data_IF_082541133815
#
_entry.id   IF_082541133815
#
_cell.length_a   1.000
_cell.length_b   1.000
_cell.length_c   1.000
_cell.angle_alpha   90.00
_cell.angle_beta   90.00
_cell.angle_gamma   90.00
#
_symmetry.space_group_name_H-M   'P 1'
#
loop_
_entity.id
_entity.type
_entity.pdbx_description
1 polymer ?
#
# COMPACT_ATOMS: atom_id res chain seq x y z
N UNK A 1 -10.86 66.88 -2.35
CA UNK A 1 -9.27 66.00 -1.73
C UNK A 1 -9.83 64.45 -2.33
N UNK A 2 -9.04 64.48 -3.68
CA UNK A 2 -8.89 63.22 -4.25
C UNK A 2 -8.24 63.42 -5.28
N UNK A 3 -7.01 62.83 -4.94
CA UNK A 3 -5.89 62.74 -6.18
C UNK A 3 -5.08 61.95 -6.11
N UNK A 4 -5.76 60.47 -6.83
CA UNK A 4 -5.36 58.99 -6.86
C UNK A 4 -3.85 59.06 -7.68
N UNK A 5 -3.12 58.60 -7.50
CA UNK A 5 -1.80 58.47 -8.07
C UNK A 5 -1.18 56.98 -7.83
N UNK A 6 -1.51 55.94 -8.86
CA UNK A 6 -0.72 54.50 -9.05
C UNK A 6 0.64 55.40 -10.25
N UNK A 7 1.48 53.78 -9.80
CA UNK A 7 2.59 53.99 -10.40
C UNK A 7 2.28 52.26 -10.93
N UNK A 8 2.32 52.46 -11.95
CA UNK A 8 2.16 50.90 -12.63
C UNK A 8 3.32 50.65 -12.64
N UNK A 9 3.65 49.11 -12.14
CA UNK A 9 4.69 48.06 -12.00
C UNK A 9 4.31 47.23 -12.87
N UNK A 10 5.13 47.17 -14.21
CA UNK A 10 5.24 46.08 -15.46
C UNK A 10 5.90 45.18 -14.56
N UNK A 11 5.38 44.01 -14.22
CA UNK A 11 7.12 42.96 -14.01
C UNK A 11 6.10 41.42 -14.56
N UNK A 12 7.31 41.24 -16.05
CA UNK A 12 7.19 40.45 -16.89
C UNK A 12 7.50 38.63 -16.41
N UNK A 13 6.40 37.92 -17.20
CA UNK A 13 6.17 36.71 -17.54
C UNK A 13 7.37 36.12 -17.82
N UNK A 14 7.69 34.95 -16.97
CA UNK A 14 8.58 33.77 -16.85
C UNK A 14 7.56 32.50 -16.78
N UNK A 15 7.07 31.86 -17.18
CA UNK A 15 6.34 30.79 -17.45
C UNK A 15 7.56 29.63 -17.93
N UNK A 16 7.83 29.67 -16.80
CA UNK A 16 9.24 27.88 -16.26
C UNK A 16 8.24 26.75 -16.45
N UNK A 17 7.02 26.41 -17.06
CA UNK A 17 6.73 24.89 -17.31
C UNK A 17 8.11 24.46 -17.85
N UNK A 18 8.99 23.76 -17.03
CA UNK A 18 10.20 23.04 -17.16
C UNK A 18 8.98 21.93 -16.09
N UNK A 19 7.96 21.04 -16.92
CA UNK A 19 7.43 20.24 -16.45
C UNK A 19 8.01 18.77 -17.14
N UNK A 20 9.03 18.41 -16.95
CA UNK A 20 9.86 17.17 -17.57
C UNK A 20 9.16 15.68 -16.64
N UNK A 21 8.05 15.53 -16.64
CA UNK A 21 7.59 14.26 -16.74
C UNK A 21 8.19 13.49 -17.61
N UNK A 22 9.41 12.62 -17.16
CA UNK A 22 10.50 11.65 -17.42
C UNK A 22 10.40 10.12 -15.84
N UNK A 23 9.65 9.28 -15.95
CA UNK A 23 9.82 7.87 -15.48
C UNK A 23 11.12 7.87 -14.40
N UNK A 24 11.04 8.39 -13.38
CA UNK A 24 11.68 7.61 -12.23
C UNK A 24 11.16 6.06 -11.98
N UNK A 25 11.29 5.45 -12.94
CA UNK A 25 11.20 3.98 -12.36
C UNK A 25 12.18 4.06 -11.46
N UNK A 26 11.88 3.97 -10.18
CA UNK A 26 12.66 4.12 -8.92
C UNK A 26 13.34 2.86 -8.64
N UNK A 27 14.82 2.36 -9.02
CA UNK A 27 15.30 1.21 -9.62
C UNK A 27 15.77 0.54 -8.19
N UNK A 28 15.71 1.91 -6.87
CA UNK A 28 16.07 0.71 -5.60
C UNK A 28 14.56 0.61 -4.79
N UNK A 29 13.50 0.84 -5.29
CA UNK A 29 12.33 0.49 -4.51
C UNK A 29 12.22 -1.31 -4.80
N UNK A 30 12.15 -1.56 -6.03
CA UNK A 30 12.61 -3.34 -6.27
C UNK A 30 13.56 -3.68 -5.84
N UNK A 31 14.70 -3.39 -5.67
CA UNK A 31 15.52 -4.27 -5.31
C UNK A 31 15.23 -4.26 -3.48
N UNK A 32 15.09 -3.34 -2.81
CA UNK A 32 14.36 -3.36 -1.65
C UNK A 32 13.42 -4.04 -1.19
N UNK A 33 12.17 -4.54 -1.79
CA UNK A 33 11.41 -5.58 -1.93
C UNK A 33 11.98 -6.56 -2.52
N UNK A 34 12.32 -6.74 -3.04
CA UNK A 34 13.50 -8.51 -3.41
C UNK A 34 14.33 -8.72 -2.76
N UNK A 35 15.07 -7.84 -1.88
CA UNK A 35 16.25 -8.21 -0.51
C UNK A 35 15.69 -9.24 0.29
N UNK A 36 14.85 -9.24 0.76
CA UNK A 36 13.90 -9.67 2.00
C UNK A 36 12.29 -10.44 1.92
N UNK A 37 12.23 -11.38 2.86
CA UNK A 37 10.73 -12.41 3.27
C UNK A 37 10.32 -11.37 3.75
N UNK A 38 9.27 -10.82 3.97
CA UNK A 38 7.99 -9.63 4.89
C UNK A 38 7.38 -10.86 5.20
N UNK A 39 7.45 -10.77 6.48
CA UNK A 39 5.97 -10.69 7.31
C UNK A 39 5.08 -10.50 7.90
N UNK A 40 3.90 -10.62 7.52
CA UNK A 40 2.25 -9.39 7.67
C UNK A 40 1.03 -10.27 7.94
N UNK A 41 0.61 -9.53 8.85
CA UNK A 41 0.27 -8.23 8.67
C UNK A 41 -0.21 -7.55 10.11
N UNK A 42 1.23 -7.61 10.19
CA UNK A 42 2.02 -7.59 12.45
C UNK A 42 0.99 -6.35 13.01
N UNK A 43 0.41 -4.94 11.83
CA UNK A 43 -0.17 -4.00 12.68
C UNK A 43 -0.82 -3.46 11.55
N UNK A 44 -2.17 -2.99 11.78
CA UNK A 44 -3.46 -2.56 10.71
C UNK A 44 -3.64 -1.22 11.18
N UNK A 45 -3.70 -0.01 10.81
CA UNK A 45 -4.13 0.86 11.15
C UNK A 45 -5.12 1.44 10.06
N UNK A 46 -6.23 1.40 10.77
CA UNK A 46 -7.41 1.79 10.20
C UNK A 46 -8.04 3.24 10.24
N UNK A 47 -7.96 3.70 9.02
CA UNK A 47 -8.52 5.44 9.06
C UNK A 47 -10.22 5.75 8.38
N UNK A 48 -10.81 6.08 8.86
CA UNK A 48 -12.07 6.52 8.10
C UNK A 48 -12.08 8.48 7.92
N UNK A 49 -12.81 8.67 6.89
CA UNK A 49 -12.56 9.99 6.55
C UNK A 49 -14.13 10.46 6.44
N UNK A 50 -14.36 11.51 6.47
CA UNK A 50 -15.45 12.00 6.13
C UNK A 50 -15.90 12.37 4.66
N UNK A 51 -16.99 12.94 4.44
CA UNK A 51 -16.86 13.58 2.87
C UNK A 51 -16.44 14.81 2.54
N UNK A 52 -15.89 15.51 3.60
CA UNK A 52 -15.26 16.79 3.22
C UNK A 52 -13.24 16.50 3.48
N UNK A 53 -13.35 14.98 3.63
CA UNK A 53 -11.78 14.31 3.92
C UNK A 53 -11.28 14.54 5.19
N UNK A 54 -12.17 15.12 6.24
CA UNK A 54 -11.94 14.99 7.60
C UNK A 54 -12.02 13.81 8.17
N UNK A 55 -10.57 13.50 9.03
CA UNK A 55 -10.08 12.17 10.06
C UNK A 55 -11.59 12.75 10.82
N UNK A 56 -12.52 11.15 10.66
CA UNK A 56 -13.24 10.99 11.60
C UNK A 56 -13.07 9.87 12.65
N UNK A 57 -12.08 8.80 12.52
CA UNK A 57 -12.03 7.83 13.50
C UNK A 57 -10.87 6.98 13.09
N UNK A 58 -9.90 6.63 13.88
CA UNK A 58 -8.25 6.17 13.50
C UNK A 58 -8.35 4.98 14.64
N UNK A 59 -8.33 3.83 13.97
CA UNK A 59 -7.76 2.41 14.91
C UNK A 59 -6.83 1.79 14.63
N UNK A 60 -6.11 1.43 15.92
CA UNK A 60 -5.07 0.75 15.41
C UNK A 60 -5.14 -1.25 16.43
N UNK A 61 -5.07 -1.63 15.59
CA UNK A 61 -4.79 -3.15 15.97
C UNK A 61 -3.46 -4.33 15.90
N UNK A 62 -3.25 -4.68 16.55
CA UNK A 62 -2.15 -6.00 15.88
C UNK A 62 -2.94 -6.87 15.50
N UNK A 63 -2.65 -7.60 14.36
CA UNK A 63 -3.06 -8.76 14.31
C UNK A 63 -2.37 -9.78 15.38
N UNK A 64 -3.47 -9.76 16.65
CA UNK A 64 -3.04 -10.83 17.44
C UNK A 64 -3.70 -12.41 17.14
N UNK A 65 -2.95 -13.22 17.19
CA UNK A 65 -3.09 -14.68 16.93
C UNK A 65 -3.24 -15.13 15.33
N UNK A 66 -2.07 -15.38 14.94
CA UNK A 66 -1.73 -16.93 13.78
C UNK A 66 -2.61 -16.66 12.69
N UNK A 67 -2.35 -15.59 11.89
CA UNK A 67 -2.55 -15.11 10.25
C UNK A 67 -1.43 -14.71 9.58
N UNK A 68 -0.24 -15.28 9.67
CA UNK A 68 1.30 -14.50 9.76
C UNK A 68 1.21 -15.24 7.75
N UNK A 69 0.93 -14.05 6.46
CA UNK A 69 1.34 -14.09 5.18
C UNK A 69 2.51 -14.00 5.38
N UNK A 70 3.74 -14.70 5.52
CA UNK A 70 5.02 -14.33 4.77
C UNK A 70 5.13 -14.56 3.42
N UNK A 71 4.81 -12.82 3.30
CA UNK A 71 4.82 -12.86 1.51
C UNK A 71 6.27 -12.72 1.06
N UNK A 72 6.98 -13.77 0.34
CA UNK A 72 8.55 -13.68 -0.51
C UNK A 72 8.52 -13.13 -2.02
N UNK A 73 8.88 -11.91 -2.29
CA UNK A 73 8.78 -11.33 -3.41
C UNK A 73 10.26 -11.95 -4.27
N UNK A 74 9.91 -12.27 -5.28
CA UNK A 74 11.35 -12.91 -6.06
C UNK A 74 11.91 -11.95 -7.42
N UNK A 75 12.81 -12.23 -7.90
CA UNK A 75 12.71 -10.79 -8.73
C UNK A 75 12.99 -11.18 -10.32
N UNK A 76 12.03 -12.66 -10.62
CA UNK A 76 11.68 -13.56 -11.49
C UNK A 76 9.65 -13.00 -11.44
N UNK A 77 9.25 -12.08 -10.50
CA UNK A 77 8.23 -11.29 -10.59
C UNK A 77 6.97 -12.89 -9.72
N UNK A 78 7.92 -13.51 -9.19
CA UNK A 78 7.23 -14.74 -8.50
C UNK A 78 6.95 -14.39 -7.00
N UNK A 79 5.37 -14.19 -6.53
CA UNK A 79 5.15 -14.45 -5.18
C UNK A 79 5.28 -15.96 -4.08
N UNK A 80 5.84 -15.99 -2.86
CA UNK A 80 5.43 -16.88 -2.02
C UNK A 80 4.60 -16.90 -1.12
N UNK A 81 3.27 -16.97 -0.89
CA UNK A 81 2.55 -16.62 0.75
C UNK A 81 2.62 -17.97 1.51
N UNK A 82 3.13 -17.81 2.30
CA UNK A 82 2.77 -18.89 3.47
C UNK A 82 1.78 -18.50 4.51
N UNK A 83 0.60 -19.08 4.48
CA UNK A 83 -0.55 -18.74 5.58
C UNK A 83 -0.12 -19.65 6.80
N UNK A 84 0.11 -19.09 7.71
CA UNK A 84 0.28 -19.52 9.39
C UNK A 84 -1.27 -19.56 10.22
N UNK A 85 -2.00 -20.96 9.73
CA UNK A 85 -3.34 -20.04 11.13
C UNK A 85 -3.11 -20.63 12.34
N UNK A 86 -3.56 -19.46 13.53
CA UNK A 86 -3.80 -20.07 14.58
C UNK A 86 -4.08 -21.58 15.24
N UNK A 87 -3.95 -21.67 15.76
CA UNK A 87 -4.54 -23.64 16.49
C UNK A 87 -4.56 -24.42 15.61
N UNK A 88 -3.10 -25.39 15.62
CA UNK A 88 -3.06 -26.93 15.76
C UNK A 88 -3.81 -27.49 14.82
N UNK A 89 -4.33 -26.91 13.45
CA UNK A 89 -4.69 -27.46 12.30
C UNK A 89 -4.77 -27.17 10.93
N UNK A 90 -3.94 -25.97 10.92
CA UNK A 90 -3.91 -26.09 9.07
C UNK A 90 -1.95 -26.69 8.91
N UNK A 91 -2.00 -26.91 7.87
CA UNK A 91 -0.43 -27.37 7.65
C UNK A 91 -0.54 -26.30 6.78
N UNK A 92 0.46 -25.50 6.99
CA UNK A 92 1.14 -24.38 6.38
C UNK A 92 1.45 -24.22 5.14
N UNK A 93 -0.08 -23.98 4.29
CA UNK A 93 -0.16 -23.96 3.08
C UNK A 93 0.54 -22.81 2.30
N UNK A 94 1.47 -23.31 1.45
CA UNK A 94 2.27 -22.74 0.60
C UNK A 94 1.65 -22.12 -0.43
N UNK A 95 1.73 -20.96 -0.80
CA UNK A 95 0.67 -20.20 -2.20
C UNK A 95 1.95 -19.49 -3.29
N UNK A 96 1.69 -20.18 -4.68
CA UNK A 96 2.54 -19.36 -5.50
C UNK A 96 1.28 -18.57 -6.40
N UNK A 97 2.23 -16.84 -6.77
CA UNK A 97 1.43 -15.84 -7.03
C UNK A 97 2.53 -15.15 -7.60
N UNK A 98 1.78 -14.50 -8.20
CA UNK A 98 2.52 -13.31 -9.05
C UNK A 98 2.62 -12.28 -8.23
N UNK A 99 3.72 -11.49 -8.57
CA UNK A 99 3.49 -9.63 -7.79
C UNK A 99 4.02 -9.08 -9.35
N UNK A 100 3.57 -7.74 -8.70
CA UNK A 100 4.17 -6.54 -10.05
C UNK A 100 3.99 -5.10 -9.28
N UNK A 101 5.57 -4.30 -9.48
CA UNK A 101 5.19 -2.97 -8.71
C UNK A 101 4.75 -2.07 -9.81
N UNK A 102 3.60 -1.32 -10.07
CA UNK A 102 3.12 -0.38 -10.94
C UNK A 102 3.73 0.67 -10.33
N UNK A 103 4.68 1.82 -10.94
CA UNK A 103 5.23 2.86 -10.19
C UNK A 103 5.03 2.47 -8.27
N UNK A 104 4.21 2.95 -7.66
CA UNK A 104 4.58 2.67 -6.32
C UNK A 104 3.29 1.89 -5.78
N UNK A 105 2.61 1.29 -6.68
CA UNK A 105 1.41 0.51 -6.29
C UNK A 105 1.82 -0.68 -6.51
N UNK A 106 1.99 -1.53 -4.92
CA UNK A 106 2.07 -3.58 -5.20
C UNK A 106 1.10 -3.68 -5.50
N UNK A 107 1.34 -4.85 -6.65
CA UNK A 107 0.05 -5.87 -6.68
C UNK A 107 0.64 -7.27 -6.59
N UNK A 108 0.13 -7.67 -5.56
CA UNK A 108 -0.02 -9.35 -5.20
C UNK A 108 -0.89 -9.85 -5.92
N UNK A 109 -0.60 -11.07 -6.73
CA UNK A 109 -1.94 -11.79 -6.83
C UNK A 109 -1.63 -13.13 -6.69
N UNK A 110 -2.51 -13.51 -6.00
CA UNK A 110 -2.20 -15.47 -5.55
C UNK A 110 -3.30 -16.15 -6.45
N UNK A 111 -3.16 -17.52 -6.93
CA UNK A 111 -4.14 -18.29 -7.01
C UNK A 111 -4.49 -18.90 -5.79
N UNK A 112 -5.59 -19.07 -5.80
CA UNK A 112 -5.90 -20.07 -4.88
C UNK A 112 -6.83 -21.37 -4.90
N UNK A 113 -6.65 -21.87 -5.80
CA UNK A 113 -7.19 -23.14 -6.94
C UNK A 113 -6.90 -24.29 -6.06
N UNK A 114 -6.23 -24.35 -4.87
CA UNK A 114 -6.19 -25.96 -3.64
C UNK A 114 -7.15 -25.43 -2.18
N UNK A 115 -7.94 -24.36 -2.67
CA UNK A 115 -9.15 -24.31 -1.67
C UNK A 115 -10.30 -24.44 -1.70
N UNK A 116 -10.96 -25.43 -1.79
CA UNK A 116 -12.54 -25.98 -2.39
C UNK A 116 -13.48 -24.69 -2.60
N UNK A 117 -13.63 -23.91 -1.87
CA UNK A 117 -14.20 -22.82 -1.85
C UNK A 117 -14.59 -21.41 -1.25
N UNK A 118 -14.40 -20.70 -2.10
CA UNK A 118 -14.83 -18.85 -1.95
C UNK A 118 -13.63 -17.99 -2.41
N UNK A 119 -13.63 -17.22 -3.81
CA UNK A 119 -12.93 -17.14 -4.00
C UNK A 119 -11.31 -17.07 -4.63
N UNK A 120 -11.10 -17.15 -6.25
CA UNK A 120 -10.09 -17.61 -6.55
C UNK A 120 -8.61 -17.09 -6.66
N UNK A 121 -8.77 -15.97 -5.92
CA UNK A 121 -7.67 -14.95 -5.73
C UNK A 121 -7.75 -14.38 -4.74
N UNK A 122 -6.36 -13.95 -4.21
CA UNK A 122 -5.99 -13.39 -2.94
C UNK A 122 -5.18 -12.37 -3.63
N UNK A 123 -5.86 -10.77 -3.82
CA UNK A 123 -5.29 -9.38 -4.18
C UNK A 123 -5.12 -8.82 -3.23
N UNK A 124 -3.31 -8.69 -3.05
CA UNK A 124 -2.71 -7.42 -2.27
C UNK A 124 -2.61 -6.09 -3.82
N UNK A 125 -3.57 -5.32 -3.39
CA UNK A 125 -3.34 -3.87 -4.30
C UNK A 125 -3.26 -3.02 -3.48
N UNK A 126 -1.89 -2.05 -3.29
CA UNK A 126 -2.28 -0.41 -2.29
C UNK A 126 -0.93 -0.03 -3.00
N UNK A 127 -0.63 1.08 -2.10
CA UNK A 127 0.49 2.07 -2.26
C UNK A 127 1.25 2.26 -1.63
N UNK A 128 2.56 1.78 -1.71
CA UNK A 128 3.55 1.55 -1.24
C UNK A 128 3.97 2.97 -0.29
N UNK A 129 3.41 3.07 0.99
CA UNK A 129 3.89 4.12 1.99
C UNK A 129 5.08 4.64 2.24
N UNK A 130 5.73 3.48 2.66
CA UNK A 130 6.92 3.32 3.28
C UNK A 130 7.85 2.04 3.07
N UNK A 131 9.14 1.94 2.66
CA UNK A 131 9.69 0.85 2.42
C UNK A 131 11.04 0.95 3.46
N UNK A 132 11.67 0.66 4.14
CA UNK A 132 12.64 0.49 4.76
C UNK A 132 12.98 -0.41 5.21
N UNK A 133 14.30 -1.09 5.95
CA UNK A 133 14.65 -2.20 6.90
C UNK A 133 14.62 -1.59 8.34
N UNK A 134 13.25 -2.33 8.65
CA UNK A 134 12.78 -3.60 9.17
C UNK A 134 11.48 -3.41 8.56
N UNK A 135 10.66 -2.28 7.99
CA UNK A 135 9.40 -2.11 7.74
C UNK A 135 8.97 -1.66 6.07
N UNK A 136 8.00 -2.41 6.00
CA UNK A 136 7.21 -2.17 4.60
C UNK A 136 5.89 -1.72 5.12
N UNK A 137 5.11 -0.38 4.71
CA UNK A 137 3.72 -0.11 4.79
C UNK A 137 3.36 -0.02 3.37
N UNK A 138 1.80 -0.80 2.99
CA UNK A 138 1.10 -0.62 1.96
C UNK A 138 -0.03 0.16 2.66
N UNK A 139 -0.71 0.97 1.75
CA UNK A 139 -1.98 1.90 1.87
C UNK A 139 -3.04 1.24 0.90
N UNK A 140 -3.82 0.50 1.27
CA UNK A 140 -5.16 0.23 0.74
C UNK A 140 -6.53 1.33 0.75
N UNK A 141 -6.77 1.37 0.06
CA UNK A 141 -8.10 2.50 0.20
C UNK A 141 -9.56 1.67 -0.50
N UNK A 142 -10.09 2.20 0.52
CA UNK A 142 -11.36 1.39 0.42
C UNK A 142 -12.94 2.15 0.20
N UNK A 143 -13.52 1.27 -0.78
CA UNK A 143 -15.11 2.22 -0.76
C UNK A 143 -15.69 2.13 0.45
N UNK A 144 -16.42 3.33 1.01
CA UNK A 144 -16.70 3.37 2.30
C UNK A 144 -18.40 2.65 2.61
N UNK A 145 -18.35 1.81 3.27
CA UNK A 145 -19.60 0.92 3.98
C UNK A 145 -20.54 1.55 3.61
N UNK A 146 -20.95 3.31 4.80
CA UNK A 146 -21.64 3.93 5.39
C UNK A 146 -21.91 5.36 4.79
N UNK A 147 -22.79 6.27 5.29
CA UNK A 147 -23.29 7.64 4.40
C UNK A 147 -22.39 8.60 5.21
N UNK A 148 -21.72 8.06 6.39
CA UNK A 148 -21.15 8.79 7.21
C UNK A 148 -19.55 8.65 7.24
N UNK A 149 -19.31 8.11 6.34
CA UNK A 149 -17.75 7.35 6.05
C UNK A 149 -17.46 7.89 4.34
N UNK A 150 -16.93 8.44 3.73
CA UNK A 150 -16.71 8.96 2.22
C UNK A 150 -15.49 7.77 2.09
N UNK A 151 -14.86 8.03 2.91
CA UNK A 151 -13.26 6.89 2.25
C UNK A 151 -12.77 6.11 3.74
N UNK A 152 -12.47 5.13 3.63
CA UNK A 152 -11.90 4.06 4.57
C UNK A 152 -10.39 4.07 3.83
N UNK A 153 -9.52 4.34 4.55
CA UNK A 153 -7.66 3.70 3.99
C UNK A 153 -7.32 2.71 5.31
N UNK A 154 -6.77 1.72 5.21
CA UNK A 154 -6.06 0.95 5.92
C UNK A 154 -4.45 0.82 5.48
N UNK A 155 -4.66 1.12 6.62
CA UNK A 155 -2.63 0.78 6.47
C UNK A 155 -1.85 -0.66 6.73
N UNK A 156 -1.43 -1.52 6.45
CA UNK A 156 -0.86 -2.91 6.65
C UNK A 156 0.65 -2.55 6.95
N UNK A 157 0.95 -3.33 7.86
CA UNK A 157 2.02 -3.29 8.13
C UNK A 157 3.21 -4.16 7.89
N UNK A 158 4.10 -4.76 7.42
CA UNK A 158 4.49 -5.75 7.02
C UNK A 158 6.63 -5.83 7.48
N UNK A 159 7.25 -6.95 8.02
CA UNK A 159 8.29 -6.62 8.96
C UNK A 159 9.29 -7.71 7.69
N UNK A 160 10.00 -7.05 7.46
CA UNK A 160 11.46 -7.91 7.01
C UNK A 160 11.96 -9.00 7.75
N UNK A 161 11.68 -10.23 7.49
CA UNK A 161 12.50 -11.18 7.69
C UNK A 161 13.75 -11.62 6.88
N UNK A 162 14.91 -11.50 7.09
CA UNK A 162 16.28 -11.42 6.11
C UNK A 162 17.35 -12.00 7.13
#
# INVERSE_FOLDING_TARGET
>A
MYRILMPLIVSIIFFGISSCSDDDDEPGKLDSLNASSWLGEVEIEELDYDSNNSLIRQEIYTTDEGLFNLIVLNDDKTALIKYQCDKTECNGNEYNGKWELIHNTLKVVINREELNALSDLIVIEGDIVQISAPELIIEVVFDAPSTSVAKRVRRLKYISVG
#
